data_IF_169878739595
#
_entry.id   IF_169878739595
#
_cell.length_a   1.000
_cell.length_b   1.000
_cell.length_c   1.000
_cell.angle_alpha   90.00
_cell.angle_beta   90.00
_cell.angle_gamma   90.00
#
_symmetry.space_group_name_H-M   'P 1'
#
loop_
_entity.id
_entity.type
_entity.pdbx_description
1 polymer ?
#
# COMPACT_ATOMS: atom_id res chain seq x y z
N UNK A 1 53.48 -27.12 -33.74
CA UNK A 1 52.67 -27.22 -34.25
C UNK A 1 51.45 -26.97 -33.34
N UNK A 2 51.25 -25.39 -33.46
CA UNK A 2 50.29 -24.60 -32.40
C UNK A 2 48.83 -24.90 -32.30
N UNK A 3 48.42 -25.60 -31.15
CA UNK A 3 47.22 -25.79 -30.34
C UNK A 3 46.14 -24.61 -30.68
N UNK A 4 44.99 -25.45 -30.89
CA UNK A 4 43.57 -24.78 -30.53
C UNK A 4 42.89 -25.50 -29.51
N UNK A 5 42.78 -24.62 -28.49
CA UNK A 5 41.76 -25.36 -27.51
C UNK A 5 40.11 -24.17 -27.67
N UNK A 6 39.16 -24.66 -28.23
CA UNK A 6 38.00 -24.20 -28.16
C UNK A 6 37.27 -23.72 -26.92
N UNK A 7 37.47 -22.84 -26.57
CA UNK A 7 36.83 -21.83 -25.38
C UNK A 7 35.18 -21.42 -25.61
N UNK A 8 33.84 -22.68 -25.01
CA UNK A 8 32.84 -21.73 -25.35
C UNK A 8 32.97 -20.65 -24.21
N UNK A 9 32.57 -19.34 -24.70
CA UNK A 9 32.22 -18.09 -24.18
C UNK A 9 30.90 -17.96 -23.67
N UNK A 10 30.30 -17.97 -22.40
CA UNK A 10 29.38 -18.66 -21.57
C UNK A 10 28.81 -16.86 -21.04
N UNK A 11 28.16 -16.20 -22.28
CA UNK A 11 27.57 -14.97 -21.86
C UNK A 11 26.60 -14.79 -20.50
N UNK A 12 26.52 -15.29 -19.34
CA UNK A 12 25.46 -14.86 -18.27
C UNK A 12 24.90 -12.84 -18.95
N UNK A 13 23.56 -13.24 -19.66
CA UNK A 13 22.87 -12.40 -19.86
C UNK A 13 21.77 -12.29 -17.95
N UNK A 14 22.80 -10.99 -17.69
CA UNK A 14 21.91 -10.23 -16.06
C UNK A 14 20.85 -9.52 -16.55
N UNK A 15 19.72 -9.84 -17.07
CA UNK A 15 18.49 -9.02 -16.88
C UNK A 15 18.41 -8.22 -15.92
N UNK A 16 18.96 -6.83 -16.21
CA UNK A 16 18.41 -5.72 -15.47
C UNK A 16 17.32 -5.85 -14.83
N UNK A 17 16.73 -6.63 -13.15
CA UNK A 17 15.81 -7.08 -12.21
C UNK A 17 15.12 -5.10 -11.90
N UNK A 18 14.18 -4.48 -13.26
CA UNK A 18 13.49 -3.53 -12.51
C UNK A 18 12.54 -3.93 -11.33
N UNK A 19 13.20 -2.96 -10.31
CA UNK A 19 12.02 -2.58 -8.94
C UNK A 19 10.80 -2.33 -9.59
N UNK A 20 10.06 -3.03 -9.69
CA UNK A 20 8.54 -2.68 -10.05
C UNK A 20 8.20 -1.90 -8.92
N UNK A 21 7.56 -0.43 -8.52
CA UNK A 21 7.23 0.14 -7.99
C UNK A 21 5.56 0.34 -7.94
N UNK A 22 5.20 -1.24 -6.47
CA UNK A 22 4.33 -1.42 -6.37
C UNK A 22 3.74 -1.05 -4.96
N UNK A 23 2.48 -0.67 -4.59
CA UNK A 23 1.94 -0.73 -3.40
C UNK A 23 2.27 -1.67 -2.12
N UNK A 24 2.84 -2.71 -2.97
CA UNK A 24 2.58 -3.55 -1.60
C UNK A 24 3.98 -3.18 -0.91
N UNK A 25 3.77 -3.59 0.24
CA UNK A 25 4.73 -3.62 1.53
C UNK A 25 4.47 -2.76 2.82
N UNK A 26 4.97 -2.24 3.53
CA UNK A 26 5.06 -1.41 4.98
C UNK A 26 4.75 0.00 4.55
N UNK A 27 3.92 0.66 4.98
CA UNK A 27 4.19 1.96 4.84
C UNK A 27 3.48 2.76 6.28
N UNK A 28 4.10 4.20 6.11
CA UNK A 28 3.69 4.96 7.19
C UNK A 28 2.80 6.42 6.56
N UNK A 29 1.47 6.53 7.12
CA UNK A 29 0.49 7.66 7.16
C UNK A 29 0.98 8.74 7.94
N UNK A 30 1.30 10.11 7.98
CA UNK A 30 1.27 11.36 7.94
C UNK A 30 -0.13 12.21 8.46
N UNK A 31 0.13 12.35 9.40
CA UNK A 31 -1.23 13.53 9.36
C UNK A 31 -0.82 15.04 8.45
N UNK A 32 -1.42 15.21 7.60
CA UNK A 32 -0.80 16.51 7.00
C UNK A 32 -0.77 17.61 7.29
N UNK A 33 -1.83 17.72 9.01
CA UNK A 33 -1.87 19.89 9.64
C UNK A 33 -0.74 19.06 10.18
N UNK A 34 -0.62 18.15 11.02
CA UNK A 34 0.83 18.19 12.45
C UNK A 34 1.68 17.38 11.90
N UNK A 35 2.03 16.36 11.29
CA UNK A 35 2.88 15.72 10.52
C UNK A 35 3.72 15.01 11.11
N UNK A 36 2.68 14.45 12.03
CA UNK A 36 3.06 12.72 12.89
C UNK A 36 2.55 11.60 12.25
N UNK A 37 3.52 10.81 12.35
CA UNK A 37 2.83 9.69 11.76
C UNK A 37 1.57 9.10 12.71
N UNK A 38 0.62 8.37 11.86
CA UNK A 38 -0.47 8.14 12.28
C UNK A 38 -0.76 6.39 12.73
N UNK A 39 0.17 5.82 11.79
CA UNK A 39 -0.12 4.61 11.73
C UNK A 39 1.10 3.95 10.50
N UNK A 40 1.22 2.30 10.85
CA UNK A 40 1.63 1.67 9.82
C UNK A 40 1.13 0.49 9.32
N UNK A 41 0.80 0.53 7.53
CA UNK A 41 -0.31 -0.37 7.18
C UNK A 41 0.73 -1.16 6.07
N UNK A 42 0.09 -2.28 6.40
CA UNK A 42 0.81 -3.35 5.47
C UNK A 42 0.04 -3.61 4.32
N UNK A 43 0.43 -3.58 3.02
CA UNK A 43 -0.50 -3.75 1.67
C UNK A 43 0.14 -5.29 1.36
N UNK A 44 -0.81 -6.17 1.09
CA UNK A 44 -0.22 -7.32 0.17
C UNK A 44 -1.11 -7.80 -0.88
N UNK A 45 -0.78 -8.88 -1.95
CA UNK A 45 -1.32 -8.85 -2.92
C UNK A 45 -2.25 -10.62 -1.84
N UNK A 46 -3.61 -10.38 -2.15
CA UNK A 46 -3.94 -11.40 -1.15
C UNK A 46 -4.88 -12.97 -2.91
N UNK A 47 -4.48 -12.55 -3.65
CA UNK A 47 -4.07 -13.22 -5.36
C UNK A 47 -4.71 -12.62 -6.29
N UNK A 48 -3.71 -13.43 -7.33
CA UNK A 48 -4.74 -12.56 -9.10
C UNK A 48 -4.24 -11.10 -8.94
N UNK A 49 -3.37 -10.10 -8.21
CA UNK A 49 -3.06 -9.14 -8.17
C UNK A 49 -4.50 -7.69 -7.32
N UNK A 50 -4.83 -8.65 -6.55
CA UNK A 50 -5.84 -7.70 -5.80
C UNK A 50 -5.32 -7.67 -4.28
N UNK A 51 -4.94 -6.35 -4.34
CA UNK A 51 -4.87 -5.60 -2.97
C UNK A 51 -5.07 -5.41 -2.04
N UNK A 52 -4.85 -6.22 -0.48
CA UNK A 52 -5.91 -5.50 0.30
C UNK A 52 -4.49 -4.69 1.54
N UNK A 53 -4.91 -4.06 2.27
CA UNK A 53 -3.78 -3.78 3.56
C UNK A 53 -5.29 -3.57 5.12
N UNK A 54 -4.21 -3.72 5.69
CA UNK A 54 -4.38 -3.81 7.12
C UNK A 54 -3.48 -2.98 7.86
N UNK A 55 -3.71 -2.33 9.08
CA UNK A 55 -3.29 -1.44 9.92
C UNK A 55 -2.14 -2.56 10.96
N UNK A 56 -1.22 -2.24 10.65
CA UNK A 56 -0.15 -3.42 11.61
C UNK A 56 0.57 -2.67 12.79
N UNK A 57 0.76 -1.03 12.94
CA UNK A 57 0.47 -0.35 14.09
C UNK A 57 -0.02 1.08 13.91
N UNK A 58 -0.32 1.19 15.19
CA UNK A 58 -1.05 2.50 15.47
C UNK A 58 0.24 3.28 15.83
N UNK A 59 0.82 4.53 15.35
CA UNK A 59 1.55 5.87 16.06
C UNK A 59 1.18 6.75 16.59
N UNK A 60 -0.28 6.94 16.71
CA UNK A 60 -0.54 8.52 17.05
C UNK A 60 -0.49 8.14 18.60
N UNK A 61 -0.53 9.24 19.30
CA UNK A 61 0.02 9.51 20.83
C UNK A 61 -1.44 8.98 21.63
N UNK A 62 -2.80 9.29 20.98
CA UNK A 62 -3.86 8.81 21.94
C UNK A 62 -4.47 7.14 21.53
N UNK A 63 -3.73 6.84 20.62
CA UNK A 63 -4.10 5.45 20.47
C UNK A 63 -3.94 4.34 21.27
N UNK A 64 -5.17 3.45 21.74
CA UNK A 64 -4.79 2.61 22.86
C UNK A 64 -4.71 1.38 22.21
N UNK A 65 -4.58 0.37 22.72
CA UNK A 65 -4.26 -1.22 22.50
C UNK A 65 -6.15 -1.82 21.97
N UNK A 66 -6.92 -1.40 22.80
CA UNK A 66 -8.46 -1.87 22.77
C UNK A 66 -9.15 -1.27 21.87
N UNK A 67 -8.97 0.12 21.68
CA UNK A 67 -9.30 0.74 20.24
C UNK A 67 -10.20 -0.35 19.18
N UNK A 68 -11.50 -0.05 19.42
CA UNK A 68 -12.53 -0.49 17.92
C UNK A 68 -13.19 0.18 17.08
N UNK A 69 -13.48 -0.15 15.81
CA UNK A 69 -13.65 0.80 14.66
C UNK A 69 -15.40 0.50 15.13
N UNK A 70 -16.11 2.08 15.95
CA UNK A 70 -17.17 1.57 16.30
C UNK A 70 -18.08 2.48 15.46
N UNK A 71 -17.28 3.30 14.66
CA UNK A 71 -18.03 4.57 13.90
C UNK A 71 -18.34 3.39 12.43
N UNK A 72 -17.38 2.13 12.16
CA UNK A 72 -17.77 1.15 11.15
C UNK A 72 -19.23 0.46 10.97
N UNK A 73 -19.47 0.28 10.08
CA UNK A 73 -20.60 0.04 9.56
C UNK A 73 -21.17 -1.69 8.84
N UNK A 74 -19.74 -2.11 8.77
CA UNK A 74 -19.86 -3.24 8.12
C UNK A 74 -19.36 -4.65 8.99
N UNK A 75 -18.57 -5.44 8.42
CA UNK A 75 -18.13 -6.53 9.21
C UNK A 75 -16.89 -6.20 9.83
N UNK A 76 -16.37 -4.81 9.51
CA UNK A 76 -15.33 -4.37 10.72
C UNK A 76 -15.77 -3.49 12.29
N UNK A 77 -17.71 -3.71 12.13
CA UNK A 77 -17.76 -3.04 13.09
C UNK A 77 -17.48 -3.73 14.60
N UNK A 78 -16.74 -2.94 15.49
CA UNK A 78 -16.51 -3.59 17.04
C UNK A 78 -15.57 -4.44 16.85
N UNK A 79 -14.55 -4.53 15.76
CA UNK A 79 -13.39 -5.27 15.45
C UNK A 79 -12.15 -4.07 16.14
N UNK A 80 -11.12 -4.67 16.83
CA UNK A 80 -9.78 -3.96 17.16
C UNK A 80 -9.49 -3.42 15.60
N UNK A 81 -8.97 -2.14 15.83
CA UNK A 81 -8.57 -1.31 15.41
C UNK A 81 -6.93 -1.39 14.66
N UNK A 82 -6.52 -2.00 15.38
CA UNK A 82 -5.25 -2.84 15.35
C UNK A 82 -5.42 -4.31 14.20
N UNK A 83 -4.79 -4.30 13.26
CA UNK A 83 -4.81 -5.52 12.72
C UNK A 83 -5.86 -5.23 11.36
N UNK A 84 -6.55 -4.22 11.69
CA UNK A 84 -8.22 -4.28 10.76
C UNK A 84 -7.79 -3.97 9.24
N UNK A 85 -8.22 -4.61 8.83
CA UNK A 85 -8.53 -4.75 6.99
C UNK A 85 -9.23 -3.46 7.00
N UNK A 86 -8.42 -2.29 6.18
CA UNK A 86 -8.99 -1.15 6.01
C UNK A 86 -8.57 -0.67 4.63
N UNK A 87 -8.07 -1.52 3.86
CA UNK A 87 -7.84 -1.39 2.32
C UNK A 87 -7.99 -2.76 1.53
N UNK A 88 -9.45 -2.57 1.23
CA UNK A 88 -9.73 -3.50 -0.27
C UNK A 88 -9.88 -3.90 -1.21
N UNK A 89 -9.26 -5.06 -2.09
CA UNK A 89 -9.73 -4.89 -3.48
C UNK A 89 -9.07 -4.36 -4.13
N UNK A 90 -7.75 -3.61 -4.49
CA UNK A 90 -7.26 -3.15 -5.00
C UNK A 90 -6.61 -3.43 -6.24
N UNK A 91 -7.11 -3.15 -7.69
CA UNK A 91 -5.84 -3.81 -8.43
C UNK A 91 -5.05 -3.10 -9.42
N UNK A 92 -4.41 -2.90 -10.23
CA UNK A 92 -3.65 -2.21 -10.88
C UNK A 92 -4.16 -2.13 -11.98
N UNK A 93 -4.60 -0.98 -12.53
CA UNK A 93 -5.49 -0.52 -13.68
C UNK A 93 -3.99 -1.00 -14.78
N UNK A 94 -4.99 -1.36 -16.28
CA UNK A 94 -4.63 -1.76 -17.27
C UNK A 94 -2.84 -0.57 -17.71
N UNK A 95 -1.91 -0.65 -17.71
CA UNK A 95 -1.55 0.06 -18.89
C UNK A 95 -0.63 1.21 -18.02
N UNK A 96 -1.27 1.38 -16.30
CA UNK A 96 -0.71 2.57 -16.01
C UNK A 96 0.13 1.82 -14.56
N UNK A 97 0.49 2.47 -13.71
CA UNK A 97 1.43 2.45 -12.82
C UNK A 97 0.69 3.08 -11.43
N UNK A 98 -1.00 2.60 -11.60
CA UNK A 98 -2.04 3.15 -10.41
C UNK A 98 -3.06 1.79 -10.13
N UNK A 99 -3.44 1.82 -8.71
CA UNK A 99 -4.00 0.65 -8.71
C UNK A 99 -5.52 1.53 -8.43
N UNK A 100 -6.69 1.27 -8.56
CA UNK A 100 -7.91 1.20 -8.36
C UNK A 100 -9.02 0.28 -8.42
N UNK A 101 -10.02 0.59 -8.23
CA UNK A 101 -11.14 -0.12 -8.14
C UNK A 101 -11.48 -0.97 -6.84
N UNK A 102 -10.29 -0.78 -5.70
CA UNK A 102 -10.63 -0.99 -4.43
C UNK A 102 -11.51 0.10 -3.43
N UNK A 103 -11.80 0.19 -2.19
CA UNK A 103 -12.29 0.86 -1.21
C UNK A 103 -10.55 0.93 -0.07
N UNK A 104 -11.45 2.03 0.70
CA UNK A 104 -10.74 2.05 1.62
C UNK A 104 -11.33 2.89 2.80
N UNK A 105 -11.77 2.03 4.17
CA UNK A 105 -11.81 2.68 5.40
C UNK A 105 -11.26 3.71 5.88
N UNK A 106 -11.76 4.58 6.84
CA UNK A 106 -11.36 5.32 7.74
C UNK A 106 -11.76 4.98 9.01
N UNK A 107 -11.11 4.21 9.58
CA UNK A 107 -11.80 3.90 11.31
C UNK A 107 -12.24 5.15 12.30
N UNK A 108 -11.61 6.22 11.84
CA UNK A 108 -11.97 7.65 12.68
C UNK A 108 -13.57 8.13 12.41
N UNK A 109 -14.18 7.77 11.14
CA UNK A 109 -15.49 7.92 10.97
C UNK A 109 -16.47 6.31 9.99
N UNK A 110 -15.54 5.61 10.06
CA UNK A 110 -16.40 4.82 9.84
C UNK A 110 -16.54 4.04 8.29
N UNK A 111 -16.04 5.03 7.28
CA UNK A 111 -16.57 5.96 6.07
C UNK A 111 -16.27 4.70 5.07
N UNK A 112 -16.19 4.19 3.96
CA UNK A 112 -15.85 3.66 2.99
C UNK A 112 -15.47 4.83 1.67
N UNK A 113 -14.56 4.97 1.75
CA UNK A 113 -13.80 5.63 0.31
C UNK A 113 -13.30 4.81 -1.02
N UNK A 114 -14.00 5.38 -1.93
CA UNK A 114 -13.22 4.95 -3.34
C UNK A 114 -11.39 5.31 -3.41
N UNK A 115 -10.89 4.29 -3.68
CA UNK A 115 -9.58 3.94 -3.34
C UNK A 115 -8.40 4.57 -4.91
N UNK A 116 -7.83 5.21 -5.06
CA UNK A 116 -6.93 5.19 -5.46
C UNK A 116 -5.37 5.39 -5.41
N UNK A 117 -4.62 4.44 -5.17
CA UNK A 117 -3.02 4.22 -5.18
C UNK A 117 -1.72 4.50 -6.54
N UNK A 118 -0.78 5.74 -6.16
CA UNK A 118 -0.26 5.24 -7.51
C UNK A 118 1.27 5.56 -6.48
N UNK A 119 1.97 4.82 -7.07
CA UNK A 119 3.48 4.80 -6.14
C UNK A 119 4.24 5.95 -6.96
N UNK A 120 5.36 6.41 -6.04
CA UNK A 120 5.85 7.39 -6.51
C UNK A 120 6.93 7.73 -6.48
N UNK A 121 8.11 8.49 -7.06
CA UNK A 121 9.54 8.42 -6.38
C UNK A 121 9.99 6.87 -6.20
N UNK A 122 10.14 6.51 -7.52
CA UNK A 122 11.00 4.73 -7.61
C UNK A 122 10.20 4.43 -6.65
N UNK A 123 8.95 3.70 -5.95
CA UNK A 123 8.34 3.28 -4.71
C UNK A 123 8.73 3.68 -3.37
N UNK A 124 9.25 4.99 -3.51
CA UNK A 124 9.82 4.98 -1.20
C UNK A 124 8.45 5.95 -1.67
N UNK A 125 7.82 6.73 -1.71
CA UNK A 125 6.05 7.01 -1.71
C UNK A 125 4.79 6.25 -2.48
N UNK A 126 4.19 5.98 -1.66
CA UNK A 126 2.85 5.93 -1.97
C UNK A 126 1.49 6.87 -1.95
N UNK A 127 1.37 7.82 -2.71
CA UNK A 127 0.00 8.40 -3.03
C UNK A 127 -1.07 7.58 -2.82
N UNK A 128 -2.13 7.95 -1.78
CA UNK A 128 -3.34 7.50 -1.51
C UNK A 128 -4.45 7.95 -1.29
N UNK A 129 -5.08 8.38 -2.07
CA UNK A 129 -6.45 8.82 -2.45
C UNK A 129 -7.55 8.33 -2.08
N UNK A 130 -8.46 8.98 -1.26
CA UNK A 130 -9.80 8.29 -0.98
C UNK A 130 -10.34 9.19 -1.64
N UNK A 131 -11.89 9.04 -2.18
CA UNK A 131 -12.75 10.01 -2.78
C UNK A 131 -14.42 9.40 -2.77
N UNK A 132 -15.35 10.13 -2.90
CA UNK A 132 -16.83 10.56 -3.07
C UNK A 132 -16.95 10.70 -4.08
N UNK A 133 -16.90 10.34 -5.22
CA UNK A 133 -17.47 11.06 -6.26
C UNK A 133 -15.98 11.84 -7.07
N UNK A 134 -16.12 13.30 -7.21
CA UNK A 134 -15.42 13.75 -7.74
C UNK A 134 -14.88 14.32 -6.65
N UNK A 135 -15.13 14.55 -5.18
CA UNK A 135 -14.57 15.31 -4.26
C UNK A 135 -13.71 13.85 -3.20
N UNK A 136 -12.47 14.83 -3.05
CA UNK A 136 -11.47 13.23 -2.09
C UNK A 136 -9.95 14.15 -2.07
N UNK A 137 -9.49 13.58 -0.85
CA UNK A 137 -8.09 13.72 -0.62
C UNK A 137 -6.73 12.96 -0.67
N UNK A 138 -5.98 13.20 -1.43
CA UNK A 138 -5.38 12.65 -1.54
C UNK A 138 -3.62 12.77 0.07
N UNK A 139 -3.39 11.63 0.33
CA UNK A 139 -2.09 11.68 1.74
C UNK A 139 -0.88 10.73 1.00
N UNK A 140 -0.02 11.41 0.69
CA UNK A 140 1.67 10.48 0.60
C UNK A 140 1.93 10.01 2.15
N UNK A 141 1.96 8.78 1.74
CA UNK A 141 2.79 7.51 2.74
C UNK A 141 4.09 7.42 2.43
N UNK A 142 4.64 7.38 3.27
CA UNK A 142 6.09 7.07 3.50
C UNK A 142 6.59 5.49 3.77
N UNK A 143 7.31 4.57 2.31
CA UNK A 143 7.83 3.46 2.82
C UNK A 143 8.79 2.97 3.62
N UNK A 144 8.38 2.32 4.43
CA UNK A 144 9.13 1.76 5.90
C UNK A 144 10.40 0.46 5.61
N UNK A 145 9.79 -0.11 4.70
CA UNK A 145 10.55 -1.14 4.11
C UNK A 145 10.88 -1.06 2.37
#
# INVERSE_FOLDING_TARGET
>A
MYKAVAAIIFVAFSAPVWAQATPEGLWRNIDDKTGEAKAEIRIRDIGGGVLNGALEKRLSKDAKPDDVCDECSDDRKGKPILGLEIIRGAKKADGKEVWEGGKILDPENGRNYTLRMTPVEGGKKLEVRGSIGPFGRTQTWIRVQ
#
